data_IF_163306285624
#
_entry.id   IF_163306285624
#
_cell.length_a   1.000
_cell.length_b   1.000
_cell.length_c   1.000
_cell.angle_alpha   90.00
_cell.angle_beta   90.00
_cell.angle_gamma   90.00
#
_symmetry.space_group_name_H-M   'P 1'
#
loop_
_entity.id
_entity.type
_entity.pdbx_description
1 polymer ?
#
# COMPACT_ATOMS: atom_id res chain seq x y z
N UNK A 1 -6.83 3.35 -8.10
CA UNK A 1 -7.89 4.48 -7.29
C UNK A 1 -9.01 3.28 -6.42
N UNK A 2 -9.33 3.28 -5.71
CA UNK A 2 -10.63 2.52 -4.75
C UNK A 2 -10.84 1.22 -4.90
N UNK A 3 -11.28 0.02 -4.38
CA UNK A 3 -11.56 -1.27 -4.03
C UNK A 3 -12.19 -1.43 -5.41
N UNK A 4 -11.53 -1.39 -6.24
CA UNK A 4 -12.48 -2.27 -7.65
C UNK A 4 -12.90 -3.94 -7.31
N UNK A 5 -13.32 -4.14 -6.43
CA UNK A 5 -13.75 -5.57 -6.62
C UNK A 5 -14.85 -5.61 -7.17
N UNK A 6 -15.33 -7.35 -7.90
CA UNK A 6 -16.01 -7.67 -8.96
C UNK A 6 -17.48 -8.09 -7.67
N UNK A 7 -18.15 -6.70 -7.66
CA UNK A 7 -19.16 -6.96 -6.65
C UNK A 7 -20.19 -8.03 -6.32
N UNK A 8 -20.43 -8.42 -7.90
CA UNK A 8 -21.71 -9.38 -7.84
C UNK A 8 -21.02 -11.50 -7.76
N UNK A 9 -19.42 -11.45 -7.73
CA UNK A 9 -18.94 -12.39 -7.67
C UNK A 9 -18.46 -12.52 -6.09
N UNK A 10 -18.26 -14.04 -5.17
CA UNK A 10 -17.97 -14.46 -4.31
C UNK A 10 -16.38 -14.23 -4.32
N UNK A 11 -15.95 -13.49 -2.90
CA UNK A 11 -14.63 -13.72 -2.85
C UNK A 11 -13.57 -14.26 -3.45
N UNK A 12 -13.56 -15.91 -3.40
CA UNK A 12 -13.26 -17.06 -4.21
C UNK A 12 -13.08 -17.06 -5.84
N UNK A 13 -14.23 -16.79 -6.12
CA UNK A 13 -14.18 -16.00 -7.48
C UNK A 13 -12.91 -15.01 -7.98
N UNK A 14 -13.49 -13.84 -7.32
CA UNK A 14 -12.37 -12.71 -7.25
C UNK A 14 -10.92 -13.28 -7.12
N UNK A 15 -10.73 -13.82 -6.28
CA UNK A 15 -9.23 -14.51 -6.35
C UNK A 15 -8.86 -15.14 -7.58
N UNK A 16 -9.87 -16.53 -7.66
CA UNK A 16 -8.82 -16.84 -8.58
C UNK A 16 -9.07 -15.77 -10.17
N UNK A 17 -9.86 -14.90 -10.15
CA UNK A 17 -9.70 -14.27 -11.40
C UNK A 17 -8.58 -13.25 -11.62
N UNK A 18 -7.51 -13.16 -10.50
CA UNK A 18 -6.38 -12.96 -10.67
C UNK A 18 -5.24 -13.47 -11.34
N UNK A 19 -5.41 -15.26 -11.40
CA UNK A 19 -4.52 -16.19 -12.09
C UNK A 19 -5.00 -15.62 -13.57
N UNK A 20 -6.27 -15.03 -13.82
CA UNK A 20 -6.38 -15.61 -15.13
C UNK A 20 -5.03 -15.21 -16.44
N UNK A 21 -4.33 -14.55 -16.34
CA UNK A 21 -3.26 -13.67 -17.02
C UNK A 21 -2.53 -14.69 -17.50
N UNK A 22 -2.13 -15.86 -16.34
CA UNK A 22 -1.61 -17.09 -15.80
C UNK A 22 -1.84 -18.18 -16.82
N UNK A 23 -2.99 -18.18 -16.78
CA UNK A 23 -3.97 -19.55 -16.92
C UNK A 23 -4.50 -20.35 -15.70
N UNK A 24 -5.43 -21.08 -15.45
CA UNK A 24 -5.83 -21.66 -14.50
C UNK A 24 -4.85 -23.22 -14.40
N UNK A 25 -4.06 -23.18 -14.12
CA UNK A 25 -2.77 -24.53 -13.80
C UNK A 25 -3.48 -25.17 -12.75
N UNK A 26 -2.29 -25.80 -12.64
CA UNK A 26 -2.74 -26.90 -11.54
C UNK A 26 -2.05 -26.70 -10.23
N UNK A 27 -1.50 -25.34 -10.35
CA UNK A 27 -0.90 -24.47 -9.00
C UNK A 27 -2.25 -23.65 -8.32
N UNK A 28 -3.20 -23.41 -9.17
CA UNK A 28 -4.21 -22.49 -8.42
C UNK A 28 -4.74 -22.49 -7.40
N UNK A 29 -4.87 -23.83 -6.67
CA UNK A 29 -5.54 -24.01 -5.43
C UNK A 29 -4.14 -24.24 -4.29
N UNK A 30 -3.28 -24.18 -4.68
CA UNK A 30 -1.83 -24.03 -3.72
C UNK A 30 -1.90 -22.15 -3.83
N UNK A 31 -2.21 -21.93 -5.08
CA UNK A 31 -1.87 -20.44 -4.66
C UNK A 31 -2.97 -19.70 -4.21
N UNK A 32 -3.98 -19.85 -3.85
CA UNK A 32 -5.18 -19.65 -2.98
C UNK A 32 -4.76 -19.74 -2.10
N UNK A 33 -4.52 -21.22 -1.60
CA UNK A 33 -3.94 -21.55 -0.19
C UNK A 33 -3.21 -20.32 0.54
N UNK A 34 -1.83 -19.51 -0.23
CA UNK A 34 -1.13 -18.94 0.45
C UNK A 34 -1.44 -17.17 0.50
N UNK A 35 -2.71 -17.41 -0.59
CA UNK A 35 -3.21 -16.15 -0.17
C UNK A 35 -4.14 -15.81 0.85
N UNK A 36 -4.84 -17.17 1.34
CA UNK A 36 -5.72 -17.36 2.32
C UNK A 36 -4.82 -17.41 3.67
N UNK A 37 -3.54 -17.59 3.89
CA UNK A 37 -2.33 -17.57 4.82
C UNK A 37 -1.68 -16.12 4.83
N UNK A 38 -2.03 -15.53 3.98
CA UNK A 38 -2.01 -14.16 4.05
C UNK A 38 -2.85 -13.23 4.57
N UNK A 39 -4.05 -13.74 4.10
CA UNK A 39 -5.67 -12.79 4.40
C UNK A 39 -6.19 -14.05 5.05
N UNK A 40 -6.22 -14.60 5.85
CA UNK A 40 -6.97 -15.88 7.22
C UNK A 40 -8.62 -15.23 6.92
N UNK A 41 -9.03 -14.35 6.75
CA UNK A 41 -10.23 -13.32 6.80
C UNK A 41 -11.05 -13.89 5.74
N UNK A 42 -10.53 -13.87 4.72
CA UNK A 42 -10.73 -13.93 3.64
C UNK A 42 -11.23 -15.55 3.12
N UNK A 43 -10.55 -16.21 3.94
CA UNK A 43 -10.38 -17.73 3.57
C UNK A 43 -12.05 -18.26 4.29
N UNK A 44 -12.53 -17.38 5.73
CA UNK A 44 -13.64 -17.40 5.76
C UNK A 44 -15.14 -17.07 5.53
N UNK A 45 -14.42 -16.13 4.54
CA UNK A 45 -15.53 -15.25 3.63
C UNK A 45 -16.11 -15.49 1.57
N UNK A 46 -14.82 -16.88 1.50
CA UNK A 46 -14.86 -17.39 0.45
C UNK A 46 -15.93 -17.51 -0.04
N UNK A 47 -16.93 -17.72 -0.02
CA UNK A 47 -18.26 -17.73 -0.05
C UNK A 47 -19.19 -16.96 -0.33
N UNK A 48 -19.02 -15.71 0.33
CA UNK A 48 -19.45 -14.35 0.65
C UNK A 48 -19.03 -13.32 -1.07
N UNK A 49 -20.19 -13.09 -1.48
CA UNK A 49 -20.55 -12.00 -2.33
C UNK A 49 -20.13 -10.68 -1.96
N UNK A 50 -18.49 -10.34 -3.01
CA UNK A 50 -17.44 -9.35 -2.69
C UNK A 50 -18.61 -7.87 -2.15
N UNK A 51 -19.18 -7.91 -3.00
CA UNK A 51 -20.14 -6.18 -2.76
C UNK A 51 -20.59 -5.92 -1.17
N UNK A 52 -20.70 -7.05 -0.46
CA UNK A 52 -21.15 -7.30 0.65
C UNK A 52 -19.64 -7.51 1.81
N UNK A 53 -18.49 -7.25 1.34
CA UNK A 53 -17.73 -6.95 1.89
C UNK A 53 -17.45 -5.91 3.17
N UNK A 54 -16.44 -5.75 3.71
CA UNK A 54 -16.33 -4.03 4.30
C UNK A 54 -15.20 -3.38 3.93
N UNK A 55 -14.92 -2.47 4.02
CA UNK A 55 -13.47 -1.99 2.87
C UNK A 55 -12.63 -2.32 3.58
N UNK A 56 -12.19 -2.62 4.37
CA UNK A 56 -10.91 -3.81 4.86
C UNK A 56 -10.54 -4.86 4.44
N UNK A 57 -11.90 -5.84 4.05
CA UNK A 57 -11.79 -7.13 3.52
C UNK A 57 -12.14 -6.98 1.80
N UNK A 58 -12.32 -5.52 1.81
CA UNK A 58 -12.34 -5.68 0.22
C UNK A 58 -10.96 -5.13 -0.48
N UNK A 59 -10.41 -4.42 0.65
CA UNK A 59 -8.89 -4.00 0.24
C UNK A 59 -7.97 -5.15 0.50
N UNK A 60 -8.17 -6.22 1.37
CA UNK A 60 -7.57 -7.36 1.42
C UNK A 60 -7.93 -8.34 0.17
N UNK A 61 -9.23 -8.02 -0.28
CA UNK A 61 -9.41 -8.69 -1.38
C UNK A 61 -8.72 -8.72 -2.87
N UNK A 62 -8.89 -7.45 -2.97
CA UNK A 62 -7.62 -6.75 -4.03
C UNK A 62 -6.39 -6.89 -4.01
N UNK A 63 -5.87 -6.73 -3.18
CA UNK A 63 -4.70 -7.23 -2.84
C UNK A 63 -3.91 -8.61 -3.09
N UNK A 64 -5.34 -9.47 -2.36
CA UNK A 64 -4.80 -10.89 -2.51
C UNK A 64 -5.02 -11.36 -4.58
N UNK A 65 -6.02 -10.76 -4.78
CA UNK A 65 -6.55 -10.63 -6.20
C UNK A 65 -5.29 -10.45 -7.43
N UNK A 66 -4.13 -9.35 -6.95
CA UNK A 66 -3.17 -8.88 -7.34
C UNK A 66 -2.04 -9.89 -7.40
N UNK A 67 -2.24 -10.68 -6.09
CA UNK A 67 -1.29 -11.92 -5.64
C UNK A 67 -1.43 -12.58 -6.39
N UNK A 68 -2.58 -13.42 -6.40
CA UNK A 68 -2.72 -14.37 -7.81
C UNK A 68 -2.21 -14.24 -8.82
N UNK A 69 -2.20 -13.01 -9.36
CA UNK A 69 -1.27 -13.12 -10.66
C UNK A 69 0.54 -13.51 -10.51
N UNK A 70 0.80 -13.89 -9.09
CA UNK A 70 2.15 -13.69 -9.02
C UNK A 70 2.70 -12.73 -9.82
N UNK A 71 3.28 -11.77 -9.27
CA UNK A 71 3.42 -10.17 -10.24
C UNK A 71 4.96 -10.07 -9.93
N UNK A 72 5.69 -9.60 -10.66
CA UNK A 72 7.37 -9.25 -9.78
C UNK A 72 6.89 -7.90 -9.34
N UNK A 73 6.20 -7.14 -9.58
CA UNK A 73 6.15 -5.58 -9.21
C UNK A 73 4.40 -5.78 -8.91
N UNK A 74 4.00 -5.21 -7.61
CA UNK A 74 2.93 -4.64 -7.45
C UNK A 74 2.89 -3.33 -7.35
N UNK A 75 1.96 -2.51 -7.64
CA UNK A 75 1.48 -1.01 -7.21
C UNK A 75 0.42 -0.93 -6.66
N UNK A 76 0.11 0.01 -5.39
CA UNK A 76 -0.42 0.11 -4.76
C UNK A 76 -0.54 1.73 -4.53
N UNK A 77 -2.17 1.94 -4.61
CA UNK A 77 -1.69 3.30 -4.75
C UNK A 77 -3.16 3.65 -3.41
N UNK A 78 -2.74 4.78 -2.25
CA UNK A 78 -3.42 4.86 -1.43
C UNK A 78 -4.30 3.56 -0.88
N UNK A 79 -3.46 2.12 0.05
CA UNK A 79 -3.93 0.97 -0.06
C UNK A 79 -4.70 1.49 1.57
N UNK A 80 -4.14 2.70 2.01
CA UNK A 80 -4.92 2.14 3.70
C UNK A 80 -5.86 3.78 3.55
N UNK A 81 -6.21 4.09 2.49
CA UNK A 81 -7.73 4.91 2.59
C UNK A 81 -8.22 4.65 3.06
N UNK A 82 -8.84 5.72 3.80
CA UNK A 82 -10.72 4.81 4.09
C UNK A 82 -10.55 3.65 5.57
N UNK A 83 -9.60 3.24 5.89
CA UNK A 83 -9.62 2.18 6.91
C UNK A 83 -9.35 2.63 7.96
N UNK A 84 -9.61 1.66 9.10
CA UNK A 84 -9.60 1.66 10.65
C UNK A 84 -7.95 1.84 10.49
N UNK A 85 -7.42 2.52 12.02
CA UNK A 85 -6.02 2.27 11.60
C UNK A 85 -5.24 1.02 12.30
N UNK A 86 -6.08 -0.25 12.77
CA UNK A 86 -5.26 -1.59 13.14
C UNK A 86 -5.39 -1.76 11.59
N UNK A 87 -6.07 -2.10 10.84
CA UNK A 87 -6.39 -2.57 9.36
C UNK A 87 -5.26 -1.80 8.68
N UNK A 88 -4.97 -0.83 8.49
CA UNK A 88 -3.57 -0.42 8.27
C UNK A 88 -2.42 -0.96 8.16
N UNK A 89 -1.94 -1.23 10.00
CA UNK A 89 -0.88 -1.96 10.46
C UNK A 89 -0.95 -3.09 9.82
N UNK A 90 -1.91 -3.55 10.16
CA UNK A 90 -2.37 -5.18 9.51
C UNK A 90 -1.99 -5.39 7.85
N UNK A 91 -3.11 -4.39 6.89
CA UNK A 91 -2.43 -5.04 5.70
C UNK A 91 -0.83 -4.29 5.37
N UNK A 92 -0.58 -3.19 6.03
CA UNK A 92 0.88 -2.98 6.05
C UNK A 92 2.62 -3.98 6.23
N UNK A 93 1.84 -4.46 7.44
CA UNK A 93 2.33 -6.33 7.86
C UNK A 93 2.84 -6.81 7.16
N UNK A 94 1.06 -7.42 6.34
CA UNK A 94 1.20 -8.62 5.03
C UNK A 94 2.20 -8.11 3.82
N UNK A 95 2.02 -6.91 3.71
CA UNK A 95 2.79 -6.31 2.46
C UNK A 95 4.58 -6.32 2.79
N UNK A 96 4.77 -6.12 3.79
CA UNK A 96 5.97 -6.46 3.79
C UNK A 96 6.27 -8.02 3.94
N UNK A 97 5.46 -8.85 4.47
CA UNK A 97 5.86 -10.46 4.40
C UNK A 97 5.85 -10.31 2.93
N UNK A 98 4.50 -10.09 2.07
CA UNK A 98 4.65 -10.59 0.91
C UNK A 98 6.00 -10.02 -0.27
N UNK A 99 6.39 -9.09 0.28
CA UNK A 99 7.73 -8.31 -0.45
C UNK A 99 9.11 -9.50 -0.04
N UNK A 100 9.29 -9.89 0.72
CA UNK A 100 10.39 -10.85 1.54
C UNK A 100 9.86 -12.04 1.50
N UNK A 101 8.76 -13.03 1.28
CA UNK A 101 8.43 -14.40 1.00
C UNK A 101 8.21 -14.81 -0.63
N UNK A 102 7.64 -13.95 -0.72
CA UNK A 102 6.91 -13.63 -2.50
C UNK A 102 8.52 -13.59 -3.55
N UNK A 103 8.96 -12.49 -3.07
CA UNK A 103 10.20 -11.72 -3.80
C UNK A 103 9.37 -10.37 -4.53
N UNK A 104 8.09 -10.39 -4.06
CA UNK A 104 7.52 -9.45 -5.65
C UNK A 104 7.73 -7.76 -4.87
N UNK A 105 8.66 -7.07 -5.51
CA UNK A 105 8.73 -5.41 -5.14
C UNK A 105 7.20 -4.71 -5.38
N UNK A 106 7.36 -3.74 -4.12
CA UNK A 106 6.16 -3.54 -4.31
C UNK A 106 6.60 -1.87 -4.31
N UNK A 107 5.54 -0.96 -5.43
CA UNK A 107 5.54 0.73 -5.42
C UNK A 107 4.30 1.08 -4.72
N UNK A 108 4.96 1.91 -3.57
CA UNK A 108 3.30 2.11 -2.70
C UNK A 108 3.29 3.29 -2.89
N UNK A 109 2.28 3.98 -3.00
CA UNK A 109 1.97 5.62 -3.35
C UNK A 109 1.05 5.72 -1.83
N UNK A 110 1.42 6.80 -0.91
CA UNK A 110 0.72 6.42 0.11
C UNK A 110 0.74 8.29 0.93
N UNK A 111 -0.36 8.79 1.10
CA UNK A 111 -0.35 10.10 2.07
C UNK A 111 -0.03 9.87 3.47
N UNK A 112 -0.13 8.58 4.00
CA UNK A 112 0.46 8.13 5.28
C UNK A 112 2.17 8.06 5.42
N UNK A 113 2.67 9.38 5.34
CA UNK A 113 4.08 9.14 5.49
C UNK A 113 4.67 8.07 6.33
N UNK A 114 4.13 7.79 7.82
CA UNK A 114 4.83 7.02 8.91
C UNK A 114 4.53 5.78 8.47
N UNK A 115 3.22 5.24 7.32
CA UNK A 115 2.83 3.98 7.79
C UNK A 115 3.69 3.56 6.23
N UNK A 116 3.87 4.51 5.23
CA UNK A 116 4.59 4.08 4.10
C UNK A 116 6.06 3.97 4.52
N UNK A 117 6.92 4.44 5.29
CA UNK A 117 8.09 4.54 5.79
C UNK A 117 8.53 3.45 6.43
N UNK A 118 7.40 3.04 7.47
CA UNK A 118 8.02 1.68 8.14
C UNK A 118 7.82 0.43 7.49
N UNK A 119 7.72 0.22 6.18
CA UNK A 119 7.64 -0.85 5.73
C UNK A 119 8.59 -0.63 4.20
N UNK A 120 8.78 0.56 3.57
CA UNK A 120 9.80 0.96 3.12
C UNK A 120 11.38 0.93 2.79
N UNK A 121 12.34 0.27 2.05
CA UNK A 121 13.48 0.70 1.55
C UNK A 121 14.26 1.93 1.49
N UNK A 122 13.54 2.28 0.42
CA UNK A 122 13.63 4.08 -0.24
C UNK A 122 12.75 4.03 -0.76
N UNK A 123 12.01 5.94 -0.26
CA UNK A 123 10.97 6.74 -0.98
C UNK A 123 11.58 7.71 -1.92
N UNK A 124 10.58 8.29 -2.55
CA UNK A 124 9.92 9.64 -2.89
C UNK A 124 9.47 10.43 -2.28
N UNK A 125 9.40 11.38 -2.12
CA UNK A 125 8.47 12.51 -1.44
C UNK A 125 7.90 13.66 -2.38
N UNK A 126 6.81 13.73 -2.91
CA UNK A 126 6.41 14.26 -4.15
C UNK A 126 5.27 15.54 -3.74
N UNK A 127 5.64 16.63 -4.65
CA UNK A 127 4.52 17.59 -4.28
C UNK A 127 4.29 18.11 -5.22
N UNK A 128 3.60 18.55 -5.82
CA UNK A 128 2.48 19.14 -7.15
C UNK A 128 3.22 18.64 -8.14
N UNK A 129 3.18 17.08 -7.95
CA UNK A 129 3.40 16.21 -9.26
C UNK A 129 5.25 16.47 -9.67
N UNK A 130 5.55 16.41 -8.83
CA UNK A 130 7.03 16.60 -8.90
C UNK A 130 7.79 15.94 -7.48
N UNK A 131 8.80 15.29 -8.15
CA UNK A 131 9.86 14.51 -6.59
C UNK A 131 10.75 15.85 -6.14
N UNK A 132 10.17 16.13 -4.62
CA UNK A 132 11.29 17.36 -4.31
C UNK A 132 12.48 16.87 -3.14
N UNK A 133 12.31 15.50 -2.51
CA UNK A 133 13.29 14.69 -1.94
C UNK A 133 13.24 13.10 -2.16
N UNK A 134 14.37 12.52 -1.94
CA UNK A 134 13.85 11.37 -2.18
C UNK A 134 15.63 10.31 -1.00
N UNK A 135 15.21 9.01 -0.55
CA UNK A 135 16.33 8.31 0.24
C UNK A 135 15.74 7.42 0.15
N UNK A 136 16.66 6.30 1.88
CA UNK A 136 16.72 5.57 2.11
C UNK A 136 15.20 5.83 2.90
N UNK A 137 14.53 4.85 3.59
CA UNK A 137 12.72 4.93 4.71
C UNK A 137 13.78 5.65 5.99
N UNK A 138 15.06 5.19 5.96
CA UNK A 138 15.95 5.80 7.83
C UNK A 138 15.91 7.24 7.78
N UNK A 139 16.65 7.61 6.13
CA UNK A 139 16.93 9.07 6.10
C UNK A 139 15.79 10.12 5.99
N UNK A 140 14.59 9.78 5.39
CA UNK A 140 13.20 10.08 5.23
C UNK A 140 13.09 10.23 6.51
N UNK A 141 12.57 9.03 7.29
CA UNK A 141 12.06 9.66 8.65
C UNK A 141 13.15 10.45 9.41
N UNK A 142 13.97 10.14 9.63
CA UNK A 142 15.16 11.39 9.96
C UNK A 142 15.44 12.49 9.83
N UNK A 143 14.23 12.98 8.45
CA UNK A 143 14.37 14.00 7.86
C UNK A 143 13.25 15.63 8.46
N UNK A 144 13.92 16.49 9.02
CA UNK A 144 13.22 17.24 9.85
C UNK A 144 11.89 17.88 8.67
N UNK A 145 12.04 18.30 7.59
CA UNK A 145 10.92 18.70 6.88
C UNK A 145 9.67 17.68 7.19
N UNK A 146 10.61 16.42 6.22
CA UNK A 146 9.37 15.44 5.81
C UNK A 146 8.38 14.78 7.43
N UNK A 147 9.69 14.91 9.03
CA UNK A 147 8.76 14.91 10.52
C UNK A 147 7.71 16.10 10.19
N UNK A 148 7.87 17.12 10.24
CA UNK A 148 7.06 18.46 10.20
C UNK A 148 5.81 18.28 8.83
N UNK A 149 6.31 17.94 7.77
CA UNK A 149 5.08 18.43 6.59
C UNK A 149 3.85 17.18 6.71
N UNK A 150 4.33 15.73 7.38
CA UNK A 150 4.29 14.42 6.20
C UNK A 150 3.81 13.72 7.67
N UNK A 151 4.34 13.66 8.89
CA UNK A 151 4.04 13.26 9.99
C UNK A 151 3.40 14.17 10.87
N UNK A 152 3.27 15.48 10.75
CA UNK A 152 2.48 16.16 12.08
C UNK A 152 3.46 16.42 13.11
N UNK A 153 4.47 16.36 13.16
CA UNK A 153 5.50 16.18 14.67
C UNK A 153 6.35 17.47 14.31
N UNK A 154 4.95 18.74 14.81
CA UNK A 154 6.08 19.67 15.25
C UNK A 154 6.63 19.50 16.31
N UNK A 155 7.80 20.26 16.88
CA UNK A 155 8.39 20.18 18.59
C UNK A 155 7.28 21.42 19.50
N UNK A 156 6.61 21.94 18.30
CA UNK A 156 5.43 23.40 19.19
C UNK A 156 4.46 23.12 19.13
N UNK A 157 3.84 21.96 18.88
CA UNK A 157 2.81 22.26 18.83
C UNK A 157 1.82 22.50 18.09
N UNK A 158 2.12 23.64 17.10
CA UNK A 158 1.50 24.07 15.85
C UNK A 158 1.59 23.67 14.76
N UNK A 159 0.47 23.24 13.90
CA UNK A 159 0.49 23.26 12.75
C UNK A 159 0.25 24.56 11.84
N UNK A 160 1.37 24.33 11.36
CA UNK A 160 1.79 25.61 11.09
C UNK A 160 0.98 25.41 8.94
N UNK A 161 0.75 26.23 8.89
CA UNK A 161 -0.12 25.93 7.46
C UNK A 161 0.56 26.54 6.09
N UNK A 162 0.62 24.93 5.38
CA UNK A 162 1.56 24.95 3.91
C UNK A 162 1.59 26.98 3.34
N UNK A 163 0.98 27.13 3.43
CA UNK A 163 0.98 28.86 2.59
C UNK A 163 2.28 29.48 3.74
N UNK A 164 2.41 29.56 4.84
CA UNK A 164 3.47 30.11 6.36
C UNK A 164 4.90 29.85 5.83
N UNK A 165 5.59 28.59 5.32
CA UNK A 165 6.75 28.24 5.11
C UNK A 165 6.91 28.17 3.82
N UNK A 166 6.74 29.90 2.72
CA UNK A 166 7.05 29.67 1.74
C UNK A 166 8.35 30.63 0.96
N UNK A 167 9.46 30.38 2.32
CA UNK A 167 10.71 30.69 2.45
C UNK A 167 11.67 30.11 2.45
N UNK A 168 11.22 28.35 2.11
CA UNK A 168 12.36 27.69 2.11
C UNK A 168 13.30 27.56 0.51
N UNK A 169 14.38 28.03 0.78
CA UNK A 169 15.34 28.12 -0.12
C UNK A 169 15.49 26.45 -0.94
N UNK A 170 14.91 26.32 -2.16
CA UNK A 170 14.68 25.34 -2.78
C UNK A 170 16.44 25.54 -3.10
N UNK A 171 16.99 24.35 -2.82
CA UNK A 171 18.63 24.25 -3.25
C UNK A 171 18.11 23.41 -4.61
N UNK A 172 18.18 24.48 -5.72
CA UNK A 172 18.80 24.24 -7.18
C UNK A 172 19.75 23.22 -7.17
N UNK A 173 19.61 21.89 -6.89
CA UNK A 173 20.20 20.50 -7.22
C UNK A 173 19.71 19.92 -8.39
N UNK A 174 19.37 20.48 -9.85
CA UNK A 174 19.38 19.76 -11.30
C UNK A 174 19.82 21.02 -11.96
N UNK A 175 21.06 21.15 -12.17
CA UNK A 175 22.00 21.97 -13.42
C UNK A 175 23.60 21.74 -12.66
N UNK A 176 23.70 20.14 -12.91
CA UNK A 176 25.26 20.29 -13.54
C UNK A 176 25.25 18.85 -14.25
#
# INVERSE_FOLDING_TARGET
EGRRVLPHLTTDENLRLGAYPRGNGPTLKRDLGVVYDYFPKLRDLRSQTSGYLSGGEQQMLVIGRGLMAKPKLMLLDEASLGLAPFLVKEIFDILKRINSEEKTSILLVEQNAMAALSIASYGYVMESGRIVLDGSATKLRDNEDVREFYMGLTELGEKKSYKEVKHYKRRKRWLA
#
